data_IF_631612919564
#
_entry.id   IF_631612919564
#
_cell.length_a   1.000
_cell.length_b   1.000
_cell.length_c   1.000
_cell.angle_alpha   90.00
_cell.angle_beta   90.00
_cell.angle_gamma   90.00
#
_symmetry.space_group_name_H-M   'P 1'
#
loop_
_entity.id
_entity.type
_entity.pdbx_description
1 polymer ?
#
# COMPACT_ATOMS: atom_id res chain seq x y z
N UNK A 1 9.10 -25.58 25.20
CA UNK A 1 8.28 -24.69 25.66
C UNK A 1 9.68 -23.37 25.05
N UNK A 2 9.47 -22.71 24.43
CA UNK A 2 10.73 -22.00 23.95
C UNK A 2 9.26 -20.85 23.15
N UNK A 3 9.59 -19.74 23.84
CA UNK A 3 8.93 -18.61 24.07
C UNK A 3 8.48 -17.70 22.81
N UNK A 4 7.51 -17.41 22.90
CA UNK A 4 6.61 -16.32 21.74
C UNK A 4 7.20 -15.24 22.01
N UNK A 5 8.16 -14.50 21.25
CA UNK A 5 8.15 -13.29 21.63
C UNK A 5 6.76 -12.20 21.51
N UNK A 6 5.92 -11.94 22.50
CA UNK A 6 5.36 -11.02 22.12
C UNK A 6 5.29 -9.66 22.32
N UNK A 7 4.95 -9.37 21.44
CA UNK A 7 5.78 -7.89 20.58
C UNK A 7 4.89 -6.78 21.15
N UNK A 8 6.15 -6.15 21.70
CA UNK A 8 5.94 -4.89 22.70
C UNK A 8 5.52 -3.91 21.77
N UNK A 9 4.64 -3.17 21.73
CA UNK A 9 3.58 -1.85 21.69
C UNK A 9 4.47 -0.60 20.75
N UNK A 10 4.58 -0.81 19.58
CA UNK A 10 4.46 0.06 18.34
C UNK A 10 3.03 -0.08 17.98
N UNK A 11 2.24 1.16 17.72
CA UNK A 11 0.84 1.24 17.08
C UNK A 11 1.37 0.48 15.54
N UNK A 12 0.74 -0.28 15.36
CA UNK A 12 0.49 -0.73 13.33
C UNK A 12 0.25 0.77 13.12
N UNK A 13 1.46 0.95 11.95
CA UNK A 13 1.38 1.86 10.88
C UNK A 13 0.24 1.83 9.50
N UNK A 14 -0.15 2.57 9.11
CA UNK A 14 -0.82 2.76 7.69
C UNK A 14 -0.06 3.45 6.72
N UNK A 15 -0.31 3.25 5.53
CA UNK A 15 0.57 3.94 4.75
C UNK A 15 -0.39 3.80 3.27
N UNK A 16 0.01 5.19 2.40
CA UNK A 16 -0.57 5.00 0.85
C UNK A 16 0.68 4.51 0.31
N UNK A 17 0.57 3.91 -0.99
CA UNK A 17 1.91 3.68 -1.51
C UNK A 17 1.53 4.03 -3.16
N UNK A 18 2.09 4.48 -3.99
CA UNK A 18 1.82 5.43 -5.48
C UNK A 18 2.61 4.20 -6.43
N UNK A 19 1.26 3.71 -7.40
CA UNK A 19 1.81 3.11 -8.42
C UNK A 19 0.89 3.29 -9.82
N UNK A 20 1.29 2.77 -10.56
CA UNK A 20 -0.14 2.47 -11.65
C UNK A 20 -0.51 1.13 -11.48
N UNK A 21 -1.76 1.18 -11.68
CA UNK A 21 -2.67 0.08 -11.51
C UNK A 21 -2.55 -1.48 -12.06
N UNK A 22 -1.94 -1.01 -13.29
CA UNK A 22 -0.74 -2.20 -14.10
C UNK A 22 0.15 -3.08 -13.28
N UNK A 23 0.92 -1.89 -12.67
CA UNK A 23 1.78 -2.41 -11.81
C UNK A 23 1.56 -2.86 -10.25
N UNK A 24 0.62 -2.50 -10.12
CA UNK A 24 -0.29 -2.77 -8.49
C UNK A 24 -0.93 -4.42 -9.04
N UNK A 25 -1.60 -4.40 -10.36
CA UNK A 25 -2.15 -6.02 -10.87
C UNK A 25 -1.29 -6.82 -10.27
N UNK A 26 0.24 -6.65 -11.04
CA UNK A 26 1.23 -7.48 -10.91
C UNK A 26 1.70 -8.03 -9.55
N UNK A 27 1.89 -6.73 -8.57
CA UNK A 27 2.37 -6.66 -7.30
C UNK A 27 1.42 -7.62 -6.55
N UNK A 28 -0.04 -7.29 -6.58
CA UNK A 28 -0.80 -7.90 -5.80
C UNK A 28 -1.27 -9.84 -6.32
N UNK A 29 -1.12 -9.88 -7.78
CA UNK A 29 -0.58 -11.23 -8.20
C UNK A 29 0.40 -12.11 -7.74
N UNK A 30 1.36 -11.08 -7.58
CA UNK A 30 2.68 -11.85 -6.64
C UNK A 30 2.65 -11.59 -5.37
N UNK A 31 1.90 -11.23 -4.66
CA UNK A 31 2.04 -11.32 -2.91
C UNK A 31 2.96 -10.43 -2.68
N UNK A 32 3.32 -9.31 -3.53
CA UNK A 32 4.08 -8.36 -3.01
C UNK A 32 4.16 -6.58 -3.66
N UNK A 33 4.84 -5.89 -2.72
CA UNK A 33 5.05 -4.63 -3.04
C UNK A 33 5.72 -3.68 -3.01
N UNK A 34 6.17 -3.42 -4.26
CA UNK A 34 7.53 -2.44 -4.50
C UNK A 34 6.70 -0.49 -5.03
N UNK A 35 7.54 -0.01 -4.43
CA UNK A 35 7.23 1.57 -4.71
C UNK A 35 8.60 2.06 -5.12
N UNK A 36 8.01 3.43 -5.10
CA UNK A 36 9.50 4.27 -5.58
C UNK A 36 10.54 3.82 -6.55
N UNK A 37 10.25 3.62 -7.61
CA UNK A 37 11.13 2.94 -8.44
C UNK A 37 12.12 1.28 -8.36
N UNK A 38 11.89 0.98 -7.20
CA UNK A 38 12.41 -0.38 -6.68
C UNK A 38 13.24 0.15 -5.38
N UNK A 39 13.42 1.29 -5.12
CA UNK A 39 14.22 1.38 -4.27
C UNK A 39 13.96 1.27 -2.60
N UNK A 40 15.56 0.78 -2.05
CA UNK A 40 15.26 -0.46 -0.90
C UNK A 40 14.83 0.94 0.17
N UNK A 41 14.76 2.01 -0.15
CA UNK A 41 14.89 3.39 1.60
C UNK A 41 13.30 3.48 2.29
N UNK A 42 12.43 3.60 1.04
CA UNK A 42 11.19 4.00 1.48
C UNK A 42 10.60 2.46 1.86
N UNK A 43 10.78 1.12 1.57
CA UNK A 43 10.32 -0.18 1.75
C UNK A 43 10.75 -0.29 3.31
N UNK A 44 12.15 -0.01 3.69
CA UNK A 44 12.36 -0.21 5.20
C UNK A 44 12.03 0.40 6.41
N UNK A 45 11.08 1.76 5.91
CA UNK A 45 10.34 2.32 6.82
C UNK A 45 9.12 1.72 7.09
N UNK A 46 8.87 0.48 6.25
CA UNK A 46 7.46 -0.38 6.58
C UNK A 46 7.80 -1.59 7.36
N UNK A 47 6.49 -1.57 8.49
CA UNK A 47 7.43 -2.52 9.40
C UNK A 47 6.23 -4.03 9.34
N UNK A 48 6.76 -5.24 9.36
CA UNK A 48 5.80 -6.44 9.61
C UNK A 48 4.60 -6.04 10.43
N UNK A 49 3.37 -6.23 10.11
CA UNK A 49 2.24 -5.85 10.87
C UNK A 49 1.90 -4.65 10.14
N UNK A 50 2.21 -3.61 9.67
CA UNK A 50 1.82 -2.76 8.63
C UNK A 50 0.65 -2.65 7.55
N UNK A 51 -0.11 -1.33 7.96
CA UNK A 51 -1.46 -1.65 6.62
C UNK A 51 -0.64 -0.88 5.34
N UNK A 52 -1.32 -1.52 4.16
CA UNK A 52 -0.65 -0.29 3.00
C UNK A 52 -2.02 -0.64 2.06
N UNK A 53 -2.55 0.09 1.68
CA UNK A 53 -3.29 0.30 0.73
C UNK A 53 -2.57 0.82 -0.67
N UNK A 54 -2.48 0.58 -2.03
CA UNK A 54 -2.15 1.70 -2.87
C UNK A 54 -3.34 2.24 -3.74
N UNK A 55 -2.70 3.42 -3.74
CA UNK A 55 -3.34 4.87 -4.71
C UNK A 55 -2.75 4.68 -6.37
N UNK A 56 -3.52 4.79 -7.06
CA UNK A 56 -3.37 4.51 -8.86
C UNK A 56 -3.43 6.05 -9.43
N UNK A 57 -2.76 6.73 -9.40
CA UNK A 57 -2.99 7.99 -10.60
C UNK A 57 -3.46 7.36 -11.99
N UNK A 58 -3.03 6.78 -12.36
CA UNK A 58 -3.08 5.96 -13.66
C UNK A 58 -3.50 4.81 -13.61
N UNK A 59 -3.92 4.06 -14.93
CA UNK A 59 -3.75 2.77 -14.91
C UNK A 59 -2.84 2.07 -15.62
N UNK A 60 -2.31 2.88 -16.91
CA UNK A 60 -0.92 2.12 -17.21
C UNK A 60 0.40 3.51 -16.69
N UNK A 61 1.18 3.10 -16.89
CA UNK A 61 2.26 3.48 -16.49
C UNK A 61 2.96 4.67 -17.55
N UNK A 62 3.65 6.08 -17.09
CA UNK A 62 3.23 7.35 -18.01
C UNK A 62 1.90 7.39 -18.88
N UNK A 63 1.12 7.06 -18.32
CA UNK A 63 -0.36 7.67 -19.41
C UNK A 63 -0.29 8.85 -18.13
N UNK A 64 -1.77 10.10 -18.97
CA UNK A 64 -2.63 10.69 -18.41
C UNK A 64 -3.56 10.48 -18.38
N UNK A 65 -4.27 9.06 -18.48
CA UNK A 65 -5.35 8.18 -18.29
C UNK A 65 -6.47 9.00 -16.92
N UNK A 66 -6.20 9.56 -15.55
CA UNK A 66 -6.68 10.04 -14.75
C UNK A 66 -7.42 8.75 -14.06
N UNK A 67 -6.88 8.01 -13.79
CA UNK A 67 -7.68 7.04 -13.18
C UNK A 67 -7.98 7.09 -11.73
N UNK A 68 -6.92 8.03 -10.98
CA UNK A 68 -6.93 8.20 -9.67
C UNK A 68 -7.95 6.99 -8.29
N UNK A 69 -7.84 6.07 -8.32
CA UNK A 69 -8.24 5.33 -7.01
C UNK A 69 -7.37 4.35 -6.53
N UNK A 70 -8.01 3.91 -5.47
CA UNK A 70 -7.50 3.11 -4.67
C UNK A 70 -7.78 1.66 -4.85
N UNK A 71 -6.26 1.05 -5.29
CA UNK A 71 -6.25 -0.52 -5.99
C UNK A 71 -5.77 -1.17 -5.35
N UNK A 72 -5.59 -1.35 -4.34
CA UNK A 72 -5.28 -2.78 -3.82
C UNK A 72 -4.91 -2.67 -2.30
N UNK A 73 -5.31 -3.28 -1.46
CA UNK A 73 -4.93 -2.80 0.13
C UNK A 73 -4.23 -4.22 1.00
N UNK A 74 -4.00 -4.50 2.23
CA UNK A 74 -3.59 -5.46 2.55
C UNK A 74 -2.34 -5.37 4.38
N UNK A 75 -2.20 -6.02 4.60
CA UNK A 75 -0.70 -6.28 5.50
C UNK A 75 0.26 -6.76 5.40
N UNK A 76 1.16 -6.08 5.77
CA UNK A 76 3.05 -6.28 5.16
C UNK A 76 3.29 -7.28 6.12
N UNK A 77 3.65 -8.81 5.45
CA UNK A 77 4.01 -9.78 5.93
C UNK A 77 5.46 -9.39 7.04
N UNK A 78 5.83 -10.55 7.94
CA UNK A 78 7.00 -10.59 8.10
C UNK A 78 7.98 -10.70 7.30
N UNK A 79 9.59 -10.59 7.31
CA UNK A 79 10.95 -10.27 6.46
C UNK A 79 11.57 -8.80 6.52
N UNK A 80 12.44 -8.79 5.64
CA UNK A 80 13.03 -7.63 5.20
C UNK A 80 12.60 -7.30 3.61
N UNK A 81 13.01 -6.01 3.25
CA UNK A 81 12.74 -5.64 1.90
C UNK A 81 13.99 -6.80 1.26
N UNK A 82 13.49 -7.13 -0.12
CA UNK A 82 14.52 -8.31 -0.51
C UNK A 82 14.80 -7.64 -2.19
N UNK A 83 15.44 -8.03 -2.64
CA UNK A 83 15.99 -7.49 -3.88
C UNK A 83 15.32 -8.90 -4.99
N UNK A 84 14.60 -8.68 -6.19
CA UNK A 84 14.11 -9.48 -7.47
C UNK A 84 14.90 -9.28 -8.55
N UNK A 85 15.93 -10.26 -9.22
CA UNK A 85 15.83 -10.11 -10.11
C UNK A 85 14.99 -10.19 -11.19
N UNK A 86 14.49 -8.87 -12.29
CA UNK A 86 13.14 -8.93 -13.25
C UNK A 86 13.61 -9.77 -14.55
N UNK A 87 15.10 -9.19 -14.82
CA UNK A 87 16.01 -9.60 -16.09
C UNK A 87 15.93 -8.33 -16.11
N UNK A 88 17.54 -8.15 -17.60
CA UNK A 88 17.61 -6.98 -18.18
C UNK A 88 18.31 -5.77 -17.23
N UNK A 89 18.75 -6.56 -16.28
CA UNK A 89 19.37 -5.59 -15.28
C UNK A 89 19.02 -5.19 -13.89
N UNK A 90 17.27 -4.92 -14.84
CA UNK A 90 16.73 -4.20 -13.32
C UNK A 90 15.96 -5.22 -11.98
N UNK A 91 17.09 -4.77 -10.90
CA UNK A 91 16.62 -5.59 -9.66
C UNK A 91 15.90 -4.37 -8.44
N UNK A 92 15.15 -4.79 -8.53
CA UNK A 92 14.06 -3.91 -7.77
C UNK A 92 13.91 -4.17 -6.33
N UNK A 93 14.03 -3.60 -5.07
CA UNK A 93 13.35 -3.96 -4.16
C UNK A 93 11.88 -4.26 -3.79
N UNK A 94 11.79 -5.13 -3.28
CA UNK A 94 10.00 -5.47 -2.84
C UNK A 94 9.70 -6.39 -1.28
N UNK A 95 8.92 -6.30 -1.37
CA UNK A 95 8.20 -6.50 0.34
C UNK A 95 7.09 -7.44 0.57
N UNK A 96 6.71 -8.26 1.25
CA UNK A 96 5.54 -8.63 1.13
C UNK A 96 4.38 -8.81 1.55
N UNK A 97 3.61 -9.17 0.95
CA UNK A 97 2.29 -8.19 1.32
C UNK A 97 1.12 -9.20 1.38
N UNK A 98 0.19 -9.88 2.37
CA UNK A 98 -0.62 -10.49 2.45
C UNK A 98 -2.15 -9.37 1.84
N UNK A 99 -2.44 -9.21 0.53
CA UNK A 99 -3.38 -8.78 -0.11
C UNK A 99 -5.13 -8.96 0.26
N UNK A 100 -5.60 -7.71 1.24
CA UNK A 100 -7.01 -8.64 1.52
C UNK A 100 -7.77 -8.37 -0.31
N UNK A 101 -9.01 -9.29 0.26
CA UNK A 101 -10.43 -9.26 -0.86
C UNK A 101 -10.28 -7.85 -1.04
N UNK A 102 -10.79 -7.31 -1.91
CA UNK A 102 -11.26 -5.93 -2.20
C UNK A 102 -11.59 -5.49 -3.85
N UNK A 103 -12.02 -4.50 -3.54
CA UNK A 103 -12.72 -3.14 -5.29
C UNK A 103 -11.87 -2.47 -5.19
N UNK A 104 -12.00 -2.26 -6.38
CA UNK A 104 -11.19 -0.62 -6.79
C UNK A 104 -11.79 0.26 -6.51
N UNK A 105 -11.72 1.16 -5.78
CA UNK A 105 -12.46 2.57 -5.38
C UNK A 105 -11.67 4.10 -5.72
N UNK A 106 -12.64 5.26 -6.33
CA UNK A 106 -12.29 5.95 -6.88
C UNK A 106 -11.82 7.19 -5.45
N UNK A 107 -10.70 7.63 -5.72
CA UNK A 107 -10.52 9.09 -4.21
C UNK A 107 -12.09 9.95 -4.57
N UNK A 108 -12.49 10.37 -5.12
CA UNK A 108 -13.35 11.51 -5.26
C UNK A 108 -13.98 11.57 -4.16
N UNK A 109 -14.77 10.34 -4.14
CA UNK A 109 -15.96 10.19 -2.82
C UNK A 109 -15.51 10.49 -1.51
N UNK A 110 -13.84 10.20 -1.78
CA UNK A 110 -13.40 10.34 -0.43
C UNK A 110 -12.91 11.77 0.24
N UNK A 111 -12.60 12.75 -0.59
CA UNK A 111 -11.84 13.57 -0.95
C UNK A 111 -11.99 15.13 0.48
N UNK A 112 -13.30 14.95 0.93
CA UNK A 112 -14.02 15.81 1.81
C UNK A 112 -14.10 14.63 3.53
N UNK A 113 -13.74 13.55 3.28
CA UNK A 113 -14.13 12.41 4.31
C UNK A 113 -12.91 12.36 4.64
N UNK A 114 -11.51 12.55 4.27
CA UNK A 114 -10.36 12.06 4.94
C UNK A 114 -9.41 13.07 5.27
N UNK A 115 -9.20 12.77 6.40
CA UNK A 115 -7.64 13.66 7.37
C UNK A 115 -6.89 13.93 6.54
N UNK A 116 -5.99 13.81 5.51
CA UNK A 116 -4.70 13.69 4.85
C UNK A 116 -5.48 14.69 3.61
N UNK A 117 -6.83 14.87 2.89
CA UNK A 117 -7.70 15.48 2.22
C UNK A 117 -8.45 16.34 2.12
N UNK A 118 -9.34 16.46 3.41
CA UNK A 118 -10.60 17.88 3.59
C UNK A 118 -10.20 18.81 4.17
N UNK A 119 -10.53 19.38 3.27
CA UNK A 119 -10.23 21.32 3.21
C UNK A 119 -8.51 21.35 3.05
N UNK A 120 -8.06 20.54 2.49
CA UNK A 120 -6.70 21.12 1.66
C UNK A 120 -6.76 21.02 0.27
N UNK A 121 -6.35 22.57 -0.21
CA UNK A 121 -6.24 23.11 -1.37
C UNK A 121 -5.58 21.98 -2.59
N UNK A 122 -4.60 21.54 -2.11
CA UNK A 122 -2.88 20.90 -2.74
C UNK A 122 -3.08 19.70 -1.97
N UNK A 123 -4.23 18.96 -2.06
CA UNK A 123 -4.19 17.62 -1.45
C UNK A 123 -3.62 16.41 -1.96
N UNK A 124 -3.56 16.44 -3.82
CA UNK A 124 -2.72 15.59 -4.30
C UNK A 124 -0.88 15.69 -4.24
N UNK A 125 -0.61 16.83 -3.57
CA UNK A 125 0.85 16.83 -3.92
C UNK A 125 1.75 16.03 -2.80
N UNK A 126 0.95 15.26 -1.43
CA UNK A 126 1.85 14.25 -1.03
C UNK A 126 2.04 12.87 -1.61
N UNK A 127 1.24 12.50 -2.56
CA UNK A 127 1.04 11.37 -3.40
C UNK A 127 2.41 11.32 -4.44
N UNK A 128 3.31 12.15 -4.74
CA UNK A 128 4.68 13.02 -5.60
C UNK A 128 5.28 12.10 -5.05
N UNK A 129 5.65 11.69 -3.88
CA UNK A 129 6.51 11.05 -2.94
C UNK A 129 6.36 9.31 -3.56
N UNK A 130 5.81 9.01 -3.69
CA UNK A 130 5.34 7.69 -4.22
C UNK A 130 4.75 6.56 -3.01
N UNK A 131 4.92 7.34 -1.26
CA UNK A 131 4.82 6.52 -0.22
C UNK A 131 4.82 7.42 0.74
N UNK A 132 3.40 7.74 1.74
CA UNK A 132 2.72 8.39 2.57
C UNK A 132 2.25 7.78 3.68
N UNK A 133 2.31 8.14 5.31
CA UNK A 133 1.92 7.76 6.11
C UNK A 133 0.34 8.73 5.86
N UNK A 134 -0.53 7.14 6.71
CA UNK A 134 -1.73 8.05 7.03
C UNK A 134 -2.28 7.72 8.16
N UNK A 135 -3.56 8.44 9.06
CA UNK A 135 -4.49 7.79 10.24
C UNK A 135 -4.77 6.58 10.07
N UNK A 136 -4.65 5.63 10.87
CA UNK A 136 -5.62 4.68 10.95
C UNK A 136 -6.90 4.90 10.13
N UNK A 137 -7.53 5.73 10.66
CA UNK A 137 -9.21 6.48 10.51
C UNK A 137 -9.17 6.69 9.20
N UNK A 138 -8.27 7.24 8.62
CA UNK A 138 -8.14 7.17 7.39
C UNK A 138 -7.99 6.03 6.20
N UNK A 139 -7.13 5.48 6.73
CA UNK A 139 -6.99 3.67 6.17
C UNK A 139 -8.20 2.88 6.36
N UNK A 140 -9.12 3.15 7.26
CA UNK A 140 -10.30 2.45 7.80
C UNK A 140 -11.35 2.89 6.68
N UNK A 141 -11.66 4.13 6.57
CA UNK A 141 -12.25 4.60 5.75
C UNK A 141 -11.73 4.28 4.08
N UNK A 142 -10.39 4.23 3.61
CA UNK A 142 -10.10 3.88 2.48
C UNK A 142 -10.46 2.35 2.04
N UNK A 143 -10.44 1.84 3.10
CA UNK A 143 -10.77 0.44 3.19
C UNK A 143 -12.37 -0.09 3.28
N UNK A 144 -13.21 0.48 4.18
CA UNK A 144 -14.50 0.53 3.60
C UNK A 144 -14.88 1.27 2.49
N UNK A 145 -14.64 1.78 1.42
CA UNK A 145 -14.73 2.29 0.34
C UNK A 145 -14.48 1.16 -0.89
N UNK A 146 -13.38 0.67 -0.56
CA UNK A 146 -12.95 -0.53 -1.47
C UNK A 146 -13.75 -1.64 -1.10
N UNK A 147 -14.61 -1.67 -0.06
CA UNK A 147 -15.38 -2.92 0.29
C UNK A 147 -14.47 -4.00 0.72
N UNK A 148 -13.19 -3.93 1.24
CA UNK A 148 -12.00 -4.94 1.54
C UNK A 148 -12.83 -5.72 3.30
N UNK A 149 -12.41 -7.12 2.72
CA UNK A 149 -12.39 -8.17 4.22
C UNK A 149 -11.26 -8.38 4.51
N UNK A 150 -10.74 -7.93 5.81
CA UNK A 150 -9.89 -8.50 6.34
C UNK A 150 -9.55 -9.98 6.27
N UNK A 151 -8.73 -10.64 5.66
CA UNK A 151 -7.97 -12.03 5.59
C UNK A 151 -7.59 -11.81 6.74
N UNK A 152 -8.51 -12.97 7.85
CA UNK A 152 -8.05 -13.37 9.24
C UNK A 152 -6.88 -14.60 8.63
N UNK A 153 -6.26 -14.52 8.49
CA UNK A 153 -5.46 -16.02 8.72
C UNK A 153 -5.63 -16.70 9.69
N UNK A 154 -6.50 -17.92 9.44
CA UNK A 154 -6.41 -18.82 10.59
C UNK A 154 -5.33 -19.58 10.54
N UNK A 155 -4.55 -19.32 11.71
CA UNK A 155 -3.11 -19.95 11.98
C UNK A 155 -3.79 -21.42 12.12
N UNK A 156 -3.07 -21.96 11.38
CA UNK A 156 -2.91 -23.52 11.47
C UNK A 156 -1.54 -24.11 11.81
#
# INVERSE_FOLDING_TARGET
MSGGTTRTGAPIAAWIAVASAEHVRRGRAGGFMQVCHGKAAPLRRIRPGDRVVYYSPTDRFGAADGLKSFTAIGTVLPGEPYQFDMGDGFIPFRRDVSWWPSEEAPIQPLLDRLELTAGVRNWGYPFRFGLLSVSQGDFDRIAEAMRAAVREELAA
#
